data_IF_973496434170
#
_entry.id   IF_973496434170
#
_cell.length_a   1.000
_cell.length_b   1.000
_cell.length_c   1.000
_cell.angle_alpha   90.00
_cell.angle_beta   90.00
_cell.angle_gamma   90.00
#
_symmetry.space_group_name_H-M   'P 1'
#
loop_
_entity.id
_entity.type
_entity.pdbx_description
1 polymer ?
#
# COMPACT_ATOMS: atom_id res chain seq x y z
N UNK A 1 3.11 36.77 -14.15
CA UNK A 1 3.78 36.61 -12.87
C UNK A 1 4.78 36.02 -12.44
N UNK A 2 5.18 37.05 -11.57
CA UNK A 2 6.88 36.67 -11.37
C UNK A 2 6.75 35.43 -10.55
N UNK A 3 7.71 34.59 -10.64
CA UNK A 3 7.76 33.76 -9.55
C UNK A 3 8.14 34.03 -8.33
N UNK A 4 8.75 35.15 -8.02
CA UNK A 4 8.56 35.27 -6.66
C UNK A 4 7.50 35.83 -5.57
N UNK A 5 6.24 36.91 -6.47
CA UNK A 5 5.27 36.55 -6.44
C UNK A 5 4.49 34.99 -5.96
N UNK A 6 4.76 34.66 -6.91
CA UNK A 6 4.20 33.14 -6.17
C UNK A 6 4.11 32.33 -5.37
N UNK A 7 5.49 32.38 -4.77
CA UNK A 7 5.85 31.32 -3.60
C UNK A 7 5.24 32.16 -2.37
N UNK A 8 5.45 33.47 -2.51
CA UNK A 8 4.97 34.88 -1.29
C UNK A 8 3.60 34.13 -0.98
N UNK A 9 2.68 34.25 -2.08
CA UNK A 9 1.39 33.60 -1.66
C UNK A 9 1.24 32.06 -1.60
N UNK A 10 1.92 31.10 -1.82
CA UNK A 10 1.92 29.79 -1.77
C UNK A 10 2.14 29.86 -0.50
N UNK A 11 3.21 30.62 0.60
CA UNK A 11 3.42 30.63 2.05
C UNK A 11 2.55 30.61 2.97
N UNK A 12 1.09 31.11 2.54
CA UNK A 12 -0.08 31.82 3.34
C UNK A 12 -1.01 30.80 3.38
N UNK A 13 -0.59 29.36 2.51
CA UNK A 13 -1.27 28.32 2.55
C UNK A 13 -0.53 27.29 3.89
N UNK A 14 0.61 26.85 4.07
CA UNK A 14 1.05 26.81 5.22
C UNK A 14 0.96 27.10 6.22
N UNK A 15 0.63 26.96 7.26
CA UNK A 15 -0.04 27.10 8.57
C UNK A 15 1.26 27.43 9.61
N UNK A 16 2.60 27.31 8.94
CA UNK A 16 3.92 27.69 9.36
C UNK A 16 4.96 29.03 8.91
N UNK A 17 3.74 29.06 7.62
CA UNK A 17 4.58 30.21 6.49
C UNK A 17 5.92 29.66 5.63
N UNK A 18 6.27 28.19 6.15
CA UNK A 18 7.12 27.38 4.90
C UNK A 18 6.54 26.59 4.10
N UNK A 19 7.38 26.43 3.06
CA UNK A 19 7.15 25.80 2.14
C UNK A 19 8.23 25.27 1.22
N UNK A 20 8.87 23.70 0.42
CA UNK A 20 10.03 23.57 0.18
C UNK A 20 9.11 23.37 -1.10
N UNK A 21 9.75 24.30 -2.46
CA UNK A 21 9.87 23.96 -3.71
C UNK A 21 10.36 22.65 -4.37
N UNK A 22 9.35 21.67 -4.86
CA UNK A 22 10.00 20.34 -5.74
C UNK A 22 9.96 20.45 -6.86
N UNK A 23 10.43 19.84 -7.81
CA UNK A 23 10.48 19.73 -9.00
C UNK A 23 9.78 17.98 -9.33
N UNK A 24 8.62 18.18 -9.78
CA UNK A 24 8.41 16.70 -10.74
C UNK A 24 7.90 16.71 -12.41
N UNK A 25 8.10 15.29 -12.68
CA UNK A 25 8.32 14.84 -13.53
C UNK A 25 6.97 14.16 -13.40
N UNK A 26 6.08 14.54 -15.06
CA UNK A 26 4.66 14.13 -15.16
C UNK A 26 4.96 13.42 -16.20
N UNK A 27 4.61 12.02 -16.40
CA UNK A 27 4.46 10.97 -16.78
C UNK A 27 5.81 10.67 -17.08
N UNK A 28 5.74 9.04 -17.98
CA UNK A 28 6.99 8.23 -18.08
C UNK A 28 7.78 8.36 -19.45
N UNK A 29 9.07 8.76 -18.85
CA UNK A 29 9.89 9.53 -19.71
C UNK A 29 9.46 11.41 -20.45
N UNK A 30 8.71 12.06 -19.58
CA UNK A 30 8.63 13.42 -19.93
C UNK A 30 9.90 14.06 -19.48
N UNK A 31 10.10 15.13 -20.17
CA UNK A 31 11.25 15.82 -20.38
C UNK A 31 10.47 17.04 -19.21
N UNK A 32 9.14 16.97 -19.60
CA UNK A 32 8.42 18.70 -18.96
C UNK A 32 8.54 18.10 -17.63
N UNK A 33 9.15 19.44 -16.61
CA UNK A 33 9.65 19.14 -14.77
C UNK A 33 8.48 20.33 -14.81
N UNK A 34 7.40 20.14 -13.64
CA UNK A 34 6.51 21.17 -13.32
C UNK A 34 6.98 21.38 -11.67
N UNK A 35 7.13 22.79 -11.51
CA UNK A 35 7.04 23.32 -10.25
C UNK A 35 6.27 22.52 -9.15
N UNK A 36 6.45 21.90 -8.04
CA UNK A 36 5.15 21.79 -7.00
C UNK A 36 5.70 22.49 -5.61
N UNK A 37 4.81 22.54 -4.84
CA UNK A 37 5.23 22.85 -3.93
C UNK A 37 4.71 22.08 -2.50
N UNK A 38 5.11 21.81 -1.64
CA UNK A 38 5.13 20.84 0.09
C UNK A 38 5.14 22.24 0.93
N UNK A 39 3.91 21.45 1.00
CA UNK A 39 3.52 22.65 2.46
C UNK A 39 4.14 21.83 3.57
N UNK A 40 4.14 22.91 4.30
CA UNK A 40 4.67 22.16 6.26
C UNK A 40 3.41 22.75 6.59
N UNK A 41 3.58 21.30 7.90
CA UNK A 41 1.72 21.28 8.32
C UNK A 41 0.66 20.87 8.20
N UNK A 42 0.84 20.51 6.59
CA UNK A 42 -0.53 20.36 5.77
C UNK A 42 0.27 19.41 4.71
N UNK A 43 -0.66 18.10 5.15
CA UNK A 43 0.09 16.59 4.37
C UNK A 43 -1.20 16.67 3.17
N UNK A 44 -0.60 16.90 1.73
CA UNK A 44 -0.91 16.66 0.80
C UNK A 44 -0.88 15.64 0.14
N UNK A 45 -2.93 14.70 -0.17
CA UNK A 45 -2.75 13.68 -1.00
C UNK A 45 -3.55 13.80 -1.91
N UNK A 46 -3.11 13.71 -3.22
CA UNK A 46 -3.73 13.96 -4.42
C UNK A 46 -4.35 12.31 -4.23
N UNK A 47 -6.02 12.30 -4.92
CA UNK A 47 -6.64 11.27 -5.24
C UNK A 47 -6.65 10.21 -6.10
N UNK A 48 -6.06 10.88 -7.23
CA UNK A 48 -6.04 10.13 -8.23
C UNK A 48 -4.73 8.89 -7.54
N UNK A 49 -3.70 9.76 -7.35
CA UNK A 49 -2.42 9.02 -6.68
C UNK A 49 -2.49 8.14 -5.36
N UNK A 50 -3.96 7.87 -4.89
CA UNK A 50 -4.17 7.31 -3.70
C UNK A 50 -5.03 6.25 -4.65
N UNK A 51 -5.54 6.47 -5.56
CA UNK A 51 -6.40 5.45 -6.34
C UNK A 51 -5.32 4.44 -7.09
N UNK A 52 -4.19 5.51 -7.76
CA UNK A 52 -3.23 4.42 -8.35
C UNK A 52 -2.62 3.33 -7.32
N UNK A 53 -2.45 3.68 -5.95
CA UNK A 53 -1.68 2.90 -5.15
C UNK A 53 -2.56 1.90 -4.64
N UNK A 54 -3.45 2.44 -4.44
CA UNK A 54 -4.23 1.55 -3.26
C UNK A 54 -5.62 0.74 -4.11
N UNK A 55 -6.24 1.78 -5.42
CA UNK A 55 -7.32 1.34 -5.89
C UNK A 55 -7.07 -0.10 -6.62
N UNK A 56 -5.70 -1.16 -6.45
CA UNK A 56 -6.19 -2.32 -7.16
C UNK A 56 -7.40 -3.03 -7.24
N UNK A 57 -8.29 -3.38 -6.23
CA UNK A 57 -9.48 -3.73 -6.46
C UNK A 57 -10.43 -3.76 -7.79
N UNK A 58 -9.86 -2.48 -8.82
CA UNK A 58 -10.40 -2.19 -9.74
C UNK A 58 -9.58 -2.45 -11.05
N UNK A 59 -8.54 -2.84 -10.69
CA UNK A 59 -7.63 -3.51 -11.61
C UNK A 59 -7.03 -2.04 -12.57
N UNK A 60 -5.82 -2.40 -13.43
CA UNK A 60 -5.19 -1.25 -14.05
C UNK A 60 -6.56 -0.33 -15.43
N UNK A 61 -6.55 0.85 -14.88
CA UNK A 61 -7.64 1.50 -16.10
C UNK A 61 -6.66 2.04 -17.13
N UNK A 62 -7.40 2.38 -18.09
CA UNK A 62 -7.06 3.00 -19.25
C UNK A 62 -6.54 4.26 -19.17
N UNK A 63 -7.18 4.64 -18.53
CA UNK A 63 -7.31 6.26 -17.94
C UNK A 63 -7.66 6.76 -16.46
N UNK A 64 -6.91 7.63 -16.19
CA UNK A 64 -7.16 8.12 -14.48
C UNK A 64 -7.78 9.08 -14.38
N UNK A 65 -8.19 9.65 -15.64
CA UNK A 65 -9.03 11.07 -15.63
C UNK A 65 -10.40 10.72 -14.10
N UNK A 66 -10.53 11.74 -13.46
CA UNK A 66 -11.48 12.12 -13.28
C UNK A 66 -12.94 11.30 -13.05
N UNK A 67 -13.46 11.89 -14.61
CA UNK A 67 -14.45 11.03 -15.45
C UNK A 67 -14.57 9.46 -15.98
N UNK A 68 -13.07 9.02 -15.77
CA UNK A 68 -12.98 7.45 -16.44
C UNK A 68 -13.33 6.91 -14.73
N UNK A 69 -13.10 7.52 -13.48
CA UNK A 69 -12.83 6.72 -12.20
C UNK A 69 -14.54 6.71 -12.02
N UNK A 70 -14.59 7.93 -12.04
CA UNK A 70 -16.26 8.23 -11.78
C UNK A 70 -17.03 7.01 -12.29
N UNK A 71 -16.80 7.09 -13.44
CA UNK A 71 -17.36 6.05 -14.44
C UNK A 71 -17.29 4.67 -13.84
N UNK A 72 -16.40 4.39 -13.44
CA UNK A 72 -15.89 3.08 -13.41
C UNK A 72 -16.14 2.67 -11.57
N UNK A 73 -16.01 3.67 -10.88
CA UNK A 73 -16.39 3.38 -9.49
C UNK A 73 -17.59 3.51 -9.27
N UNK A 74 -18.35 4.71 -9.52
CA UNK A 74 -19.76 5.59 -9.16
C UNK A 74 -21.17 4.81 -10.24
N UNK A 75 -20.17 4.51 -11.50
CA UNK A 75 -21.86 4.92 -12.68
C UNK A 75 -22.03 5.84 -12.96
N UNK A 76 -21.48 6.87 -12.89
CA UNK A 76 -21.12 8.66 -12.96
C UNK A 76 -20.61 9.43 -14.13
N UNK A 77 -21.06 10.42 -14.28
CA UNK A 77 -19.80 11.11 -15.26
C UNK A 77 -20.45 12.57 -14.89
N UNK A 78 -19.12 13.52 -14.94
CA UNK A 78 -18.67 14.69 -14.96
C UNK A 78 -19.46 15.49 -15.39
N UNK A 79 -20.06 16.96 -15.33
CA UNK A 79 -20.62 17.82 -16.15
C UNK A 79 -19.98 17.93 -17.27
N UNK A 80 -20.47 17.50 -18.62
CA UNK A 80 -19.63 18.44 -20.06
C UNK A 80 -19.65 19.46 -19.82
N UNK A 81 -18.65 20.26 -20.40
CA UNK A 81 -18.50 21.80 -21.08
C UNK A 81 -18.05 21.99 -22.21
N UNK A 82 -18.16 20.69 -22.73
CA UNK A 82 -17.71 20.63 -24.79
C UNK A 82 -18.17 21.71 -26.01
N UNK A 83 -19.26 22.22 -25.49
CA UNK A 83 -20.15 23.03 -26.05
C UNK A 83 -19.69 24.51 -25.87
N UNK A 84 -19.14 24.87 -25.03
CA UNK A 84 -17.67 26.00 -24.50
C UNK A 84 -16.90 25.97 -25.08
N UNK A 85 -16.42 24.32 -25.40
CA UNK A 85 -14.41 24.35 -25.75
C UNK A 85 -13.68 24.71 -24.96
N UNK A 86 -13.53 25.69 -23.66
CA UNK A 86 -12.71 25.18 -22.99
C UNK A 86 -13.23 25.99 -21.39
N UNK A 87 -12.80 25.62 -20.19
CA UNK A 87 -12.98 25.90 -19.04
C UNK A 87 -13.17 27.33 -19.16
N UNK A 88 -12.21 28.14 -19.36
CA UNK A 88 -11.53 29.69 -19.18
C UNK A 88 -13.06 30.47 -20.18
N UNK A 89 -13.97 29.23 -21.05
CA UNK A 89 -14.73 29.91 -22.37
C UNK A 89 -15.99 29.80 -21.72
N UNK A 90 -16.18 28.03 -20.92
CA UNK A 90 -16.86 28.32 -19.70
C UNK A 90 -17.26 29.50 -18.72
N UNK A 91 -16.15 29.84 -17.70
CA UNK A 91 -16.14 30.82 -17.08
C UNK A 91 -16.60 32.08 -17.57
N UNK A 92 -16.52 32.41 -18.70
CA UNK A 92 -17.07 33.75 -19.40
C UNK A 92 -17.94 33.45 -19.56
N UNK A 93 -18.47 32.70 -20.43
CA UNK A 93 -19.94 32.33 -20.78
C UNK A 93 -21.09 32.35 -19.85
N UNK A 94 -20.92 31.52 -19.47
CA UNK A 94 -21.73 30.82 -17.79
C UNK A 94 -21.27 30.43 -16.41
N UNK A 95 -20.85 31.69 -16.03
CA UNK A 95 -20.66 31.33 -14.38
C UNK A 95 -20.99 30.40 -13.63
N UNK A 96 -22.41 30.43 -13.66
CA UNK A 96 -23.05 29.40 -12.81
C UNK A 96 -22.64 28.08 -13.41
N UNK A 97 -23.01 27.46 -14.50
CA UNK A 97 -22.42 26.09 -14.73
C UNK A 97 -20.49 25.88 -14.43
N UNK A 98 -19.56 26.84 -13.83
CA UNK A 98 -18.51 26.64 -13.88
C UNK A 98 -18.41 26.53 -12.85
N UNK A 99 -19.39 27.08 -11.65
CA UNK A 99 -19.26 26.59 -10.07
C UNK A 99 -19.74 25.17 -9.79
N UNK A 100 -20.94 25.30 -10.42
CA UNK A 100 -21.92 23.98 -10.49
C UNK A 100 -20.37 22.96 -11.05
N UNK A 101 -20.05 22.53 -11.80
CA UNK A 101 -19.14 22.00 -12.50
C UNK A 101 -17.91 21.68 -11.22
N UNK A 102 -17.08 22.95 -10.50
CA UNK A 102 -16.49 22.57 -9.56
C UNK A 102 -17.03 22.05 -8.65
N UNK A 103 -17.99 22.43 -8.18
CA UNK A 103 -18.87 21.61 -7.22
C UNK A 103 -19.15 19.77 -7.58
N UNK A 104 -19.45 19.85 -8.50
CA UNK A 104 -19.69 18.21 -8.89
C UNK A 104 -17.93 17.69 -8.90
N UNK A 105 -17.10 18.22 -9.13
CA UNK A 105 -16.06 17.50 -8.95
C UNK A 105 -15.06 17.10 -7.78
N UNK A 106 -15.50 17.82 -7.46
CA UNK A 106 -15.37 17.80 -5.65
C UNK A 106 -16.37 16.91 -4.82
N UNK A 107 -17.50 16.83 -5.07
CA UNK A 107 -18.16 15.76 -5.00
C UNK A 107 -18.37 14.44 -5.26
N UNK A 108 -17.64 14.20 -6.36
CA UNK A 108 -17.42 13.06 -6.82
C UNK A 108 -15.66 12.36 -6.25
N UNK A 109 -14.91 13.14 -5.35
CA UNK A 109 -14.23 13.14 -4.98
C UNK A 109 -14.95 12.37 -3.40
N UNK A 110 -15.51 12.91 -3.31
CA UNK A 110 -15.68 12.83 -1.37
C UNK A 110 -16.72 11.33 -1.76
N UNK A 111 -17.58 11.26 -2.70
CA UNK A 111 -18.28 9.65 -2.76
C UNK A 111 -17.39 8.80 -3.43
N UNK A 112 -16.12 8.98 -4.15
CA UNK A 112 -15.02 8.16 -3.52
C UNK A 112 -14.63 7.57 -2.49
N UNK A 113 -14.17 8.23 -1.62
CA UNK A 113 -13.77 7.89 -0.57
C UNK A 113 -14.86 7.71 0.45
N UNK A 114 -16.43 8.02 0.41
CA UNK A 114 -17.70 6.86 0.86
C UNK A 114 -17.29 5.09 -0.11
N UNK A 115 -17.25 5.42 -0.61
CA UNK A 115 -17.02 4.02 -0.93
C UNK A 115 -16.23 3.03 -1.48
N UNK A 116 -14.74 3.87 -1.28
CA UNK A 116 -13.94 3.21 -0.94
C UNK A 116 -12.84 3.12 -0.13
N UNK A 117 -12.80 4.34 0.40
CA UNK A 117 -12.10 4.46 2.18
C UNK A 117 -10.50 4.65 1.77
N UNK A 118 -10.06 4.99 0.50
CA UNK A 118 -8.65 4.64 0.28
C UNK A 118 -7.95 5.69 1.20
N UNK A 119 -8.32 6.62 1.27
CA UNK A 119 -7.73 7.90 2.42
C UNK A 119 -7.90 7.57 4.24
N UNK A 120 -8.69 6.21 4.44
CA UNK A 120 -8.96 5.87 5.65
C UNK A 120 -7.91 4.76 5.41
N UNK A 121 -7.77 4.31 4.30
CA UNK A 121 -6.62 3.00 4.47
C UNK A 121 -5.67 3.69 4.33
N UNK A 122 -4.98 4.88 3.68
CA UNK A 122 -3.70 5.48 3.96
C UNK A 122 -3.80 5.81 5.39
N UNK A 123 -4.34 6.62 5.62
CA UNK A 123 -4.13 7.19 7.38
C UNK A 123 -3.75 5.79 8.18
N UNK A 124 -4.49 4.95 8.10
CA UNK A 124 -4.34 3.10 9.12
C UNK A 124 -3.21 3.03 9.16
N UNK A 125 -2.39 2.91 7.74
CA UNK A 125 -0.89 2.90 7.41
C UNK A 125 -0.18 3.61 8.32
N UNK A 126 -0.42 4.97 8.09
CA UNK A 126 0.29 5.58 9.15
C UNK A 126 0.79 5.72 10.22
N UNK A 127 -0.76 5.68 10.72
CA UNK A 127 -0.47 5.55 12.83
C UNK A 127 0.48 4.48 12.67
N UNK A 128 -0.27 3.02 12.02
CA UNK A 128 0.48 1.99 12.23
C UNK A 128 1.92 1.90 12.14
N UNK A 129 2.20 2.65 11.18
CA UNK A 129 3.65 3.11 10.66
C UNK A 129 4.47 3.49 11.53
N UNK A 130 3.56 4.75 12.05
CA UNK A 130 3.92 5.76 12.43
C UNK A 130 4.73 7.47 11.57
N UNK A 131 4.54 7.14 10.69
CA UNK A 131 5.02 7.43 9.09
C UNK A 131 4.06 8.92 9.27
N UNK A 132 4.78 10.17 8.15
CA UNK A 132 3.79 10.60 8.01
C UNK A 132 2.82 10.05 6.72
N UNK A 133 1.57 10.39 6.64
CA UNK A 133 0.46 10.37 5.23
C UNK A 133 0.55 10.35 4.19
N UNK A 134 1.99 11.20 3.48
CA UNK A 134 2.53 11.08 2.02
C UNK A 134 3.68 9.97 2.21
N UNK A 135 3.89 9.28 3.30
CA UNK A 135 5.29 8.55 3.04
C UNK A 135 4.39 6.88 3.19
N UNK A 136 3.05 7.01 3.35
CA UNK A 136 2.33 5.57 2.96
C UNK A 136 2.61 5.14 1.39
N UNK A 137 2.79 5.97 0.54
CA UNK A 137 3.07 6.13 -0.75
C UNK A 137 4.26 5.14 -1.29
N UNK A 138 4.97 4.81 0.03
CA UNK A 138 6.36 4.25 0.03
C UNK A 138 6.30 3.16 1.18
N UNK A 139 6.51 2.18 0.77
CA UNK A 139 6.65 0.77 1.70
C UNK A 139 7.83 0.82 3.00
N UNK A 140 9.29 1.64 1.93
CA UNK A 140 10.10 1.54 3.04
C UNK A 140 10.22 2.08 3.99
N UNK A 141 9.39 3.64 4.27
CA UNK A 141 9.96 4.23 5.17
C UNK A 141 8.73 3.96 6.34
N UNK A 142 7.57 2.76 6.28
CA UNK A 142 6.64 2.47 6.92
C UNK A 142 7.80 1.34 7.94
N UNK A 143 8.27 0.39 7.17
CA UNK A 143 8.65 -0.26 7.30
C UNK A 143 10.48 -0.09 8.52
N UNK A 144 11.08 0.92 8.00
CA UNK A 144 11.98 1.77 8.45
C UNK A 144 11.54 1.84 10.22
N UNK A 145 10.43 2.72 9.89
CA UNK A 145 9.74 3.41 11.44
C UNK A 145 9.50 1.64 12.24
N UNK A 146 8.60 1.04 11.50
CA UNK A 146 8.49 0.19 12.07
C UNK A 146 9.66 -1.28 13.15
N UNK A 147 10.99 -1.33 12.34
CA UNK A 147 11.86 -2.07 12.67
C UNK A 147 12.31 -1.01 13.74
N UNK A 148 12.55 0.33 13.48
CA UNK A 148 13.22 1.25 14.61
C UNK A 148 12.68 1.21 15.91
N UNK A 149 11.12 1.26 16.20
CA UNK A 149 10.66 1.05 17.27
C UNK A 149 11.06 0.20 17.84
N UNK A 150 10.63 -1.07 16.93
CA UNK A 150 10.46 -2.84 17.78
C UNK A 150 11.90 -2.52 18.52
N UNK A 151 12.89 -2.28 17.69
CA UNK A 151 14.59 -2.30 18.12
C UNK A 151 14.57 -1.28 19.25
N UNK A 152 14.42 -0.17 19.13
CA UNK A 152 14.17 0.86 20.42
C UNK A 152 13.63 0.33 21.92
N UNK A 153 12.85 -0.22 21.36
CA UNK A 153 12.12 -0.55 23.27
C UNK A 153 13.08 -2.12 23.28
N UNK A 154 13.71 -2.24 22.71
CA UNK A 154 15.44 -3.32 23.22
C UNK A 154 16.65 -2.84 23.37
N UNK A 155 15.95 -1.40 23.37
CA UNK A 155 17.92 -0.96 23.31
C UNK A 155 18.93 -1.22 22.14
N UNK A 156 18.17 -1.38 21.24
CA UNK A 156 19.12 -2.26 20.63
C UNK A 156 19.11 -0.86 19.30
N UNK A 157 20.09 -0.50 18.63
CA UNK A 157 20.78 0.37 17.49
C UNK A 157 20.52 0.22 16.07
N UNK A 158 20.33 0.08 15.07
CA UNK A 158 20.59 -0.03 13.98
C UNK A 158 21.96 0.23 13.10
N UNK A 159 23.19 0.02 12.87
CA UNK A 159 23.73 0.30 12.33
C UNK A 159 23.54 1.05 11.09
N UNK A 160 24.49 2.24 10.96
CA UNK A 160 24.48 3.32 9.87
C UNK A 160 24.74 2.49 8.43
N UNK A 161 23.66 2.63 7.79
CA UNK A 161 23.90 1.88 6.10
C UNK A 161 25.14 1.73 5.60
N UNK A 162 26.32 0.65 5.21
CA UNK A 162 27.04 1.08 4.22
C UNK A 162 26.55 0.13 3.03
N UNK A 163 26.93 1.84 2.24
CA UNK A 163 27.04 1.66 0.57
C UNK A 163 27.66 0.26 -0.07
N UNK A 164 26.71 -0.57 -0.30
CA UNK A 164 26.89 -2.02 -0.97
C UNK A 164 26.68 -1.44 -2.67
N UNK A 165 27.67 -2.23 -3.52
CA UNK A 165 26.89 -2.36 -4.46
C UNK A 165 25.53 -2.96 -4.85
N UNK A 166 24.97 -2.59 -5.37
CA UNK A 166 23.72 -3.76 -5.73
C UNK A 166 23.87 -4.49 -6.98
N UNK A 167 23.65 -5.58 -6.28
CA UNK A 167 23.48 -6.42 -7.22
C UNK A 167 22.62 -7.32 -7.85
N UNK A 168 22.73 -7.54 -9.19
CA UNK A 168 21.44 -8.23 -9.76
C UNK A 168 21.06 -9.57 -8.98
N UNK A 169 20.04 -9.72 -8.92
CA UNK A 169 19.27 -11.43 -7.80
C UNK A 169 18.29 -11.90 -9.14
N UNK A 170 18.18 -13.05 -9.05
CA UNK A 170 16.93 -13.68 -10.14
C UNK A 170 15.48 -13.59 -9.24
N UNK A 171 14.83 -13.18 -10.00
CA UNK A 171 13.46 -12.98 -9.34
C UNK A 171 12.24 -14.74 -9.11
N UNK A 172 11.52 -15.12 -8.11
CA UNK A 172 11.24 -15.82 -8.39
C UNK A 172 10.63 -17.05 -9.66
N UNK A 173 11.00 -18.13 -9.39
CA UNK A 173 10.88 -19.13 -10.59
C UNK A 173 9.12 -19.01 -11.27
N UNK A 174 9.52 -18.61 -12.48
CA UNK A 174 7.76 -18.61 -13.02
C UNK A 174 7.78 -20.07 -14.01
N UNK A 175 7.29 -21.09 -13.84
CA UNK A 175 7.20 -22.19 -14.97
C UNK A 175 5.98 -21.81 -15.95
N UNK A 176 6.05 -21.58 -17.31
CA UNK A 176 5.46 -21.47 -18.52
C UNK A 176 4.88 -22.48 -18.47
N UNK A 177 3.39 -21.60 -18.65
CA UNK A 177 2.32 -22.83 -18.83
C UNK A 177 2.24 -23.51 -19.85
N UNK A 178 1.37 -24.81 -20.02
CA UNK A 178 1.28 -25.34 -21.23
C UNK A 178 -0.12 -24.90 -21.76
N UNK A 179 -0.31 -24.33 -22.93
CA UNK A 179 -0.95 -23.85 -23.93
C UNK A 179 -2.02 -24.97 -24.39
N UNK A 180 -2.88 -24.73 -24.08
CA UNK A 180 -4.35 -25.57 -24.77
C UNK A 180 -5.59 -25.42 -23.93
N UNK A 181 -6.07 -26.41 -23.83
CA UNK A 181 -7.56 -26.90 -23.13
C UNK A 181 -7.12 -27.42 -22.75
N UNK A 182 -7.57 -27.35 -20.92
CA UNK A 182 -7.33 -28.82 -20.24
C UNK A 182 -8.65 -28.74 -19.31
N UNK A 183 -9.06 -30.46 -19.06
CA UNK A 183 -10.04 -30.64 -18.48
C UNK A 183 -9.66 -31.10 -16.96
N UNK A 184 -10.64 -30.75 -16.03
CA UNK A 184 -10.07 -31.02 -14.73
C UNK A 184 -9.42 -30.15 -13.91
N UNK A 185 -8.83 -29.22 -14.04
CA UNK A 185 -8.23 -28.14 -13.76
C UNK A 185 -8.41 -27.84 -12.06
N UNK A 186 -7.24 -28.21 -11.33
CA UNK A 186 -7.85 -27.48 -9.93
C UNK A 186 -6.82 -26.10 -9.47
N UNK A 187 -6.95 -25.37 -9.07
CA UNK A 187 -6.49 -24.02 -8.65
C UNK A 187 -5.73 -23.84 -7.04
N UNK A 188 -4.94 -24.56 -6.66
CA UNK A 188 -4.24 -23.66 -5.48
C UNK A 188 -3.56 -22.71 -5.27
N UNK A 189 -3.63 -21.46 -4.19
CA UNK A 189 -3.31 -20.32 -3.82
C UNK A 189 -2.67 -20.75 -2.43
N UNK A 190 -1.41 -20.39 -2.28
CA UNK A 190 -0.34 -20.41 -0.67
C UNK A 190 -0.75 -18.83 0.17
N UNK A 191 -1.72 -18.87 0.88
CA UNK A 191 -1.90 -17.29 1.98
C UNK A 191 -0.52 -17.10 2.96
N UNK A 192 -0.13 -15.52 2.16
CA UNK A 192 1.04 -15.08 2.83
C UNK A 192 1.93 -16.24 2.95
N UNK A 193 2.47 -16.31 1.45
CA UNK A 193 3.33 -16.87 0.98
C UNK A 193 4.69 -16.45 1.83
N UNK A 194 5.09 -15.09 1.46
CA UNK A 194 6.08 -14.19 1.74
C UNK A 194 6.37 -13.98 3.16
N UNK A 195 5.89 -13.93 3.91
CA UNK A 195 5.69 -13.72 5.27
C UNK A 195 5.49 -15.19 6.23
N UNK A 196 4.95 -16.17 5.41
CA UNK A 196 5.51 -17.71 6.12
C UNK A 196 6.96 -18.30 5.68
N UNK A 197 7.12 -17.95 4.91
CA UNK A 197 8.85 -18.44 4.63
C UNK A 197 9.92 -17.73 5.50
N UNK A 198 9.62 -15.97 5.64
CA UNK A 198 9.98 -15.82 6.59
C UNK A 198 10.25 -15.95 8.05
N UNK A 199 8.83 -15.93 8.58
CA UNK A 199 8.87 -17.07 9.79
C UNK A 199 9.76 -18.69 9.60
N UNK A 200 9.10 -19.29 8.87
CA UNK A 200 9.51 -20.59 8.39
C UNK A 200 10.97 -20.70 8.52
N UNK A 201 11.75 -20.08 7.69
CA UNK A 201 13.26 -20.04 7.70
C UNK A 201 14.11 -19.54 9.09
N UNK A 202 13.55 -18.42 10.01
CA UNK A 202 13.53 -17.30 10.61
C UNK A 202 14.45 -16.44 9.89
N UNK A 203 14.29 -15.28 9.14
CA UNK A 203 15.09 -14.82 7.94
C UNK A 203 14.73 -13.61 8.30
N UNK A 204 16.39 -13.01 9.08
CA UNK A 204 16.45 -11.97 9.92
C UNK A 204 18.09 -11.55 9.45
N UNK A 205 18.30 -10.59 9.29
CA UNK A 205 20.12 -10.23 9.19
C UNK A 205 20.64 -11.22 10.28
N UNK A 206 19.89 -10.19 11.78
CA UNK A 206 20.85 -11.04 12.49
C UNK A 206 21.09 -12.68 13.17
N UNK A 207 19.92 -13.14 12.28
CA UNK A 207 19.85 -14.74 11.98
C UNK A 207 20.46 -14.98 10.97
N UNK A 208 20.93 -15.00 9.92
CA UNK A 208 22.29 -15.11 8.84
C UNK A 208 23.48 -15.12 9.61
N UNK A 209 23.70 -17.20 9.01
CA UNK A 209 25.21 -17.56 9.53
C UNK A 209 25.88 -17.49 7.98
N UNK A 210 27.18 -17.19 8.92
CA UNK A 210 28.28 -17.12 7.32
C UNK A 210 28.57 -18.26 6.98
N UNK A 211 27.73 -18.92 6.21
CA UNK A 211 27.76 -20.49 6.11
C UNK A 211 26.46 -20.71 4.25
N UNK A 212 27.28 -21.15 3.69
CA UNK A 212 25.98 -21.49 2.71
C UNK A 212 26.13 -22.66 2.32
N UNK A 213 25.46 -23.30 1.54
CA UNK A 213 25.46 -24.67 0.71
C UNK A 213 25.12 -24.53 -0.47
N UNK A 214 26.64 -24.66 -1.16
CA UNK A 214 26.23 -24.35 -2.69
C UNK A 214 25.41 -25.59 -3.63
N UNK A 215 25.42 -25.17 -4.75
CA UNK A 215 24.81 -25.98 -5.69
C UNK A 215 23.28 -26.36 -4.98
N UNK A 216 22.44 -25.67 -4.11
CA UNK A 216 21.00 -25.95 -4.02
C UNK A 216 19.97 -25.80 -4.99
N UNK A 217 19.22 -26.57 -5.22
CA UNK A 217 18.79 -26.44 -6.39
C UNK A 217 17.10 -26.72 -5.86
N UNK A 218 16.03 -26.63 -6.68
CA UNK A 218 14.37 -27.78 -6.42
C UNK A 218 14.78 -28.74 -5.80
N UNK A 219 15.65 -30.06 -7.12
CA UNK A 219 15.60 -31.24 -7.09
C UNK A 219 16.36 -31.94 -5.59
N UNK A 220 17.12 -31.14 -5.20
CA UNK A 220 18.28 -31.31 -4.34
C UNK A 220 16.92 -30.94 -2.80
N UNK A 221 16.41 -30.04 -3.19
CA UNK A 221 15.37 -29.73 -1.94
C UNK A 221 14.35 -30.61 -1.48
N UNK A 222 14.10 -31.56 -2.67
CA UNK A 222 12.60 -32.65 -3.00
C UNK A 222 13.63 -33.74 -2.04
N UNK A 223 14.76 -33.91 -2.87
CA UNK A 223 15.25 -35.31 -2.04
C UNK A 223 16.10 -34.78 -0.78
N UNK A 224 15.23 -34.83 0.13
CA UNK A 224 15.84 -34.27 1.68
C UNK A 224 17.06 -34.96 2.09
N UNK A 225 17.22 -35.95 1.55
CA UNK A 225 17.83 -37.22 2.15
C UNK A 225 19.48 -36.77 1.98
N UNK A 226 19.85 -35.71 1.32
CA UNK A 226 21.01 -34.97 1.12
C UNK A 226 21.40 -33.67 1.84
N UNK A 227 20.61 -33.30 2.49
CA UNK A 227 20.89 -32.36 3.21
C UNK A 227 21.43 -32.28 4.73
N UNK A 228 22.31 -32.35 5.18
CA UNK A 228 23.18 -31.90 6.00
C UNK A 228 22.48 -31.06 6.77
N UNK A 229 21.84 -31.05 7.84
CA UNK A 229 21.86 -29.50 8.30
C UNK A 229 21.88 -29.64 10.20
N UNK A 230 22.40 -28.93 10.85
CA UNK A 230 22.29 -28.78 12.36
C UNK A 230 20.55 -28.53 12.84
N UNK A 231 20.66 -29.21 14.06
CA UNK A 231 19.15 -28.88 15.00
C UNK A 231 19.20 -27.47 14.98
N UNK A 232 20.04 -26.41 14.98
CA UNK A 232 19.57 -25.24 14.96
C UNK A 232 20.09 -24.21 14.34
N UNK A 233 19.94 -25.30 13.01
CA UNK A 233 19.98 -24.28 12.01
C UNK A 233 18.53 -24.49 10.76
N UNK A 234 18.33 -23.59 9.92
CA UNK A 234 17.58 -24.01 8.71
C UNK A 234 18.27 -23.69 7.76
N UNK A 235 18.06 -24.14 6.18
CA UNK A 235 18.30 -23.92 5.49
C UNK A 235 17.99 -23.54 4.64
N UNK A 236 17.69 -22.13 3.42
CA UNK A 236 16.81 -21.61 2.43
C UNK A 236 17.64 -22.50 1.42
N UNK A 237 16.49 -22.15 -0.09
CA UNK A 237 16.17 -22.99 -0.98
C UNK A 237 17.52 -22.50 -1.88
N UNK A 238 18.07 -21.01 -1.53
CA UNK A 238 19.11 -20.40 -2.33
C UNK A 238 20.60 -21.14 -1.28
N UNK A 239 20.62 -21.85 -0.38
CA UNK A 239 21.66 -22.17 0.32
C UNK A 239 22.27 -21.87 1.17
N UNK A 240 21.12 -20.27 2.09
CA UNK A 240 21.52 -19.48 2.98
C UNK A 240 21.34 -19.80 4.28
N UNK A 241 22.31 -20.38 5.33
CA UNK A 241 21.88 -20.78 6.78
C UNK A 241 21.19 -19.48 7.48
N UNK A 242 20.30 -19.69 8.25
CA UNK A 242 19.98 -19.04 9.31
C UNK A 242 20.24 -19.98 10.48
N UNK A 243 20.16 -19.32 11.86
CA UNK A 243 20.15 -19.69 12.80
C UNK A 243 18.64 -19.75 13.58
N UNK A 244 18.34 -21.28 14.40
CA UNK A 244 16.91 -21.17 14.59
C UNK A 244 16.52 -20.85 16.63
N UNK A 245 18.02 -20.84 17.04
CA UNK A 245 18.03 -20.91 18.70
C UNK A 245 17.21 -19.45 19.28
N UNK A 246 17.10 -18.60 18.16
CA UNK A 246 16.75 -16.88 18.68
C UNK A 246 15.59 -16.43 17.68
N UNK A 247 14.89 -16.45 17.84
CA UNK A 247 13.75 -15.88 17.13
C UNK A 247 14.47 -14.31 16.25
N UNK A 248 14.03 -13.85 14.89
CA UNK A 248 14.56 -13.29 14.42
C UNK A 248 13.93 -11.83 14.41
N UNK A 249 14.34 -10.42 14.57
CA UNK A 249 13.46 -9.49 14.84
C UNK A 249 12.58 -9.35 13.48
N UNK A 250 12.37 -9.52 12.31
CA UNK A 250 11.42 -9.74 11.01
C UNK A 250 10.62 -10.85 11.37
N UNK A 251 10.90 -12.45 11.58
CA UNK A 251 9.94 -13.43 12.03
C UNK A 251 8.66 -12.84 13.04
N UNK A 252 9.19 -12.09 14.37
CA UNK A 252 8.90 -11.79 15.26
C UNK A 252 7.56 -10.69 15.09
N UNK A 253 8.27 -9.40 14.27
CA UNK A 253 7.40 -8.48 13.88
C UNK A 253 6.03 -9.14 12.74
N UNK A 254 6.40 -9.84 12.26
CA UNK A 254 5.92 -10.71 10.60
C UNK A 254 4.62 -11.20 11.48
N UNK A 255 5.35 -12.25 12.70
CA UNK A 255 4.15 -13.37 13.54
C UNK A 255 2.79 -12.73 14.37
N UNK A 256 3.57 -11.39 14.92
CA UNK A 256 2.45 -10.44 15.56
C UNK A 256 1.17 -10.01 14.50
N UNK A 257 1.99 -9.54 13.25
CA UNK A 257 1.42 -8.40 12.54
C UNK A 257 0.14 -9.58 11.81
N UNK A 258 1.19 -10.61 11.29
CA UNK A 258 -0.47 -11.94 10.89
C UNK A 258 -1.14 -12.38 11.50
N UNK A 259 -1.06 -12.49 13.03
CA UNK A 259 -1.54 -12.86 14.24
C UNK A 259 -2.97 -11.97 14.21
N UNK A 260 -2.38 -10.99 14.23
CA UNK A 260 -3.58 -9.24 14.50
C UNK A 260 -3.82 -9.33 13.17
N UNK A 261 -3.88 -9.72 12.18
CA UNK A 261 -4.69 -9.56 10.82
C UNK A 261 -5.67 -10.73 11.29
N UNK A 262 -5.21 -11.72 11.20
CA UNK A 262 -6.30 -12.96 11.57
C UNK A 262 -7.23 -12.46 12.36
N UNK A 263 -7.39 -12.16 13.67
CA UNK A 263 -8.48 -11.16 14.82
C UNK A 263 -9.45 -10.32 14.24
N UNK A 264 -8.38 -9.66 13.40
CA UNK A 264 -9.02 -8.32 12.70
C UNK A 264 -10.11 -9.14 11.48
N UNK A 265 -9.69 -10.19 11.24
CA UNK A 265 -10.42 -10.55 10.00
C UNK A 265 -11.45 -11.30 10.64
N UNK A 266 -11.49 -12.03 11.82
CA UNK A 266 -12.55 -12.75 12.25
C UNK A 266 -13.59 -11.37 12.96
N UNK A 267 -12.99 -10.90 13.34
CA UNK A 267 -14.11 -9.20 13.87
C UNK A 267 -14.77 -8.92 12.55
N UNK A 268 -14.46 -8.37 11.82
CA UNK A 268 -15.07 -8.14 10.93
C UNK A 268 -15.88 -9.17 9.62
N UNK A 269 -15.60 -10.72 10.06
CA UNK A 269 -16.69 -11.60 9.83
C UNK A 269 -17.80 -11.75 10.69
N UNK A 270 -17.53 -11.81 11.74
CA UNK A 270 -18.40 -12.01 12.97
C UNK A 270 -19.53 -10.37 12.97
N UNK A 271 -19.02 -9.36 12.26
CA UNK A 271 -19.79 -8.14 12.68
C UNK A 271 -20.62 -8.54 11.07
N UNK A 272 -19.95 -8.96 10.13
CA UNK A 272 -21.09 -9.50 8.79
C UNK A 272 -21.75 -9.96 9.01
N UNK A 273 -21.93 -11.11 10.00
CA UNK A 273 -22.88 -12.03 10.27
C UNK A 273 -24.22 -11.36 11.21
N UNK A 274 -23.76 -10.69 12.22
CA UNK A 274 -24.40 -9.91 12.85
C UNK A 274 -25.02 -8.63 12.34
N UNK A 275 -24.79 -7.89 11.22
CA UNK A 275 -25.45 -6.83 10.21
C UNK A 275 -26.58 -8.27 9.70
N UNK A 276 -26.21 -9.31 9.28
CA UNK A 276 -27.46 -10.05 9.00
C UNK A 276 -28.57 -10.44 9.51
N UNK A 277 -28.39 -10.35 10.84
CA UNK A 277 -29.62 -10.60 11.69
C UNK A 277 -30.31 -9.28 12.25
N UNK A 278 -29.32 -8.35 12.15
CA UNK A 278 -30.28 -6.93 12.53
C UNK A 278 -31.51 -6.43 11.45
N UNK A 279 -32.39 -5.92 12.16
CA UNK A 279 -33.35 -5.55 12.03
C UNK A 279 -33.39 -4.44 11.12
N UNK A 280 -33.72 -4.46 9.37
CA UNK A 280 -33.53 -3.42 8.44
C UNK A 280 -34.29 -2.38 8.91
N UNK A 281 -35.15 -1.37 9.96
CA UNK A 281 -36.10 -0.66 10.51
C UNK A 281 -34.69 0.47 11.32
N UNK A 282 -34.34 -0.65 12.08
CA UNK A 282 -33.00 0.02 12.53
C UNK A 282 -31.55 0.77 12.24
N UNK A 283 -32.14 1.73 11.49
CA UNK A 283 -31.03 2.17 11.36
C UNK A 283 -29.62 2.99 11.66
N UNK A 284 -29.71 3.40 12.91
CA UNK A 284 -28.38 3.24 13.97
C UNK A 284 -27.71 2.14 14.03
N UNK A 285 -28.15 0.64 14.09
CA UNK A 285 -27.72 -0.33 14.73
C UNK A 285 -26.72 -0.81 13.10
N UNK A 286 -27.34 -0.48 12.35
CA UNK A 286 -27.35 -1.01 10.38
C UNK A 286 -25.74 -0.07 10.54
N UNK A 287 -25.51 1.24 10.58
CA UNK A 287 -24.80 2.33 10.43
C UNK A 287 -23.55 1.83 11.69
N UNK A 288 -23.60 1.85 12.44
CA UNK A 288 -22.86 1.12 13.56
C UNK A 288 -21.87 -0.18 12.93
N UNK A 289 -22.68 -1.10 12.96
CA UNK A 289 -21.68 -2.45 12.32
C UNK A 289 -21.74 -2.25 10.93
N UNK A 290 -22.25 -1.47 9.82
CA UNK A 290 -21.62 -0.93 8.96
C UNK A 290 -19.73 -0.26 9.01
N UNK A 291 -19.96 0.60 10.16
CA UNK A 291 -18.74 1.23 9.86
C UNK A 291 -17.79 0.58 10.98
N UNK A 292 -18.14 -0.76 11.72
CA UNK A 292 -16.99 -1.49 12.09
C UNK A 292 -16.64 -2.70 11.32
N UNK A 293 -17.44 -3.13 10.52
CA UNK A 293 -16.92 -4.09 8.75
C UNK A 293 -16.19 -2.95 8.73
N UNK A 294 -16.42 -1.54 7.94
CA UNK A 294 -15.26 -1.05 7.26
C UNK A 294 -14.03 -0.59 7.79
N UNK A 295 -14.40 -0.54 9.54
CA UNK A 295 -13.19 -0.22 10.05
C UNK A 295 -12.33 -1.37 10.06
N UNK A 296 -12.63 -2.39 10.25
CA UNK A 296 -11.79 -3.62 10.47
C UNK A 296 -11.43 -4.44 9.41
N UNK A 297 -12.34 -3.97 8.09
CA UNK A 297 -11.65 -4.17 6.64
C UNK A 297 -10.32 -3.16 6.61
N UNK A 298 -10.24 -2.11 6.12
CA UNK A 298 -9.22 -1.26 6.78
C UNK A 298 -8.19 -1.79 7.09
N UNK A 299 -8.05 -1.69 8.46
CA UNK A 299 -7.14 -2.80 9.05
C UNK A 299 -6.49 -3.57 8.78
N UNK A 300 -7.59 -4.77 8.44
CA UNK A 300 -7.13 -6.14 7.84
C UNK A 300 -6.53 -5.86 6.14
N UNK A 301 -6.22 -4.92 5.94
CA UNK A 301 -5.81 -4.88 4.46
C UNK A 301 -4.78 -3.82 5.05
N UNK A 302 -4.63 -3.15 5.35
CA UNK A 302 -3.47 -2.84 5.84
C UNK A 302 -2.43 -2.94 6.14
N UNK A 303 -2.81 -4.29 7.31
CA UNK A 303 -1.76 -4.86 7.59
C UNK A 303 -1.52 -5.86 6.52
N UNK A 304 -2.20 -6.49 5.40
CA UNK A 304 -1.99 -7.25 4.26
C UNK A 304 -1.06 -6.75 3.28
N UNK A 305 -1.12 -5.59 3.64
CA UNK A 305 -0.17 -4.58 2.11
C UNK A 305 0.85 -4.26 2.82
N UNK A 306 1.46 -3.96 4.31
CA UNK A 306 2.21 -4.19 4.75
C UNK A 306 3.63 -5.69 4.73
N UNK A 307 2.24 -6.54 5.36
CA UNK A 307 2.84 -7.71 4.99
C UNK A 307 3.73 -8.63 3.64
N UNK A 308 3.11 -7.73 2.68
CA UNK A 308 3.64 -7.97 1.55
C UNK A 308 4.36 -7.34 0.50
N UNK A 309 4.96 -6.24 1.52
CA UNK A 309 5.86 -5.32 1.08
C UNK A 309 7.17 -5.16 1.67
N UNK A 310 7.42 -6.06 2.44
CA UNK A 310 8.66 -6.17 2.92
C UNK A 310 9.37 -6.89 2.24
#
# INVERSE_FOLDING_TARGET
VSPDLCTENVKKLSPWGMVDEREVRIGYKSQNKNQTYDFHGISQMDYMEVFKKFGYAYGQQESYSLNNIAHVVLGEAKLSYEEHGSLYDLYKADHQKFIDYNIKDVELVDRFEDKMGLITLALTMAYRGGVNYTDTFGTTAIWDSIIFRDLYQDNIIVPFPVEQQKGDYPGGYVKEPQVGMHDHVVSFDLNSLYPSLIMQYNMSPETIIDKNTPGMDVDKVLDMKSIQRSPDECIAVGGQHFRTDVQGVLPKIIEEMYTERVDVKKAMIKAQKDLQKVDKSDKQELYRIQKEISLNENRQMAIKILLNSL
#
